data_IF_329165731080
#
_entry.id   IF_329165731080
#
_cell.length_a   1.000
_cell.length_b   1.000
_cell.length_c   1.000
_cell.angle_alpha   90.00
_cell.angle_beta   90.00
_cell.angle_gamma   90.00
#
_symmetry.space_group_name_H-M   'P 1'
#
loop_
_entity.id
_entity.type
_entity.pdbx_description
1 polymer ?
#
# COMPACT_ATOMS: atom_id res chain seq x y z
N UNK A 1 -45.29 -33.92 -22.02
CA UNK A 1 -44.51 -33.60 -22.37
C UNK A 1 -42.88 -33.33 -20.94
N UNK A 2 -42.05 -34.47 -20.87
CA UNK A 2 -41.60 -34.81 -19.63
C UNK A 2 -40.10 -34.12 -20.43
N UNK A 3 -39.72 -32.99 -19.42
CA UNK A 3 -38.69 -32.45 -19.20
C UNK A 3 -37.97 -32.61 -17.59
N UNK A 4 -37.09 -33.62 -17.65
CA UNK A 4 -36.24 -34.10 -16.35
C UNK A 4 -35.38 -33.30 -16.45
N UNK A 5 -35.02 -32.24 -15.30
CA UNK A 5 -34.57 -31.42 -15.21
C UNK A 5 -32.93 -32.00 -14.60
N UNK A 6 -32.12 -32.99 -14.83
CA UNK A 6 -30.87 -33.88 -14.27
C UNK A 6 -30.47 -32.85 -13.63
N UNK A 7 -30.73 -32.57 -12.49
CA UNK A 7 -30.27 -31.92 -11.45
C UNK A 7 -28.38 -32.88 -11.21
N UNK A 8 -27.47 -32.08 -11.65
CA UNK A 8 -26.08 -32.50 -11.81
C UNK A 8 -25.78 -31.55 -10.36
N UNK A 9 -25.82 -32.58 -9.43
CA UNK A 9 -25.18 -32.66 -7.80
C UNK A 9 -23.77 -33.02 -8.58
N UNK A 10 -22.99 -31.41 -9.01
CA UNK A 10 -21.58 -31.24 -8.98
C UNK A 10 -21.03 -31.49 -7.61
N UNK A 11 -20.80 -32.44 -6.63
CA UNK A 11 -20.30 -32.62 -6.13
C UNK A 11 -18.97 -31.92 -5.58
N UNK A 12 -18.82 -30.72 -5.66
CA UNK A 12 -17.66 -29.82 -5.42
C UNK A 12 -16.89 -30.34 -3.54
N UNK A 13 -16.54 -31.49 -4.13
CA UNK A 13 -15.41 -32.30 -3.19
C UNK A 13 -14.24 -31.45 -4.21
N UNK A 14 -14.20 -30.40 -4.02
CA UNK A 14 -12.56 -30.09 -4.18
C UNK A 14 -12.19 -29.67 -2.70
N UNK A 15 -11.52 -30.24 -2.35
CA UNK A 15 -10.68 -30.29 -1.41
C UNK A 15 -9.62 -29.36 -1.91
N UNK A 16 -9.67 -27.84 -1.13
CA UNK A 16 -9.46 -26.41 -1.16
C UNK A 16 -7.78 -26.94 -0.93
N UNK A 17 -7.14 -27.41 -1.68
CA UNK A 17 -5.57 -27.52 -1.49
C UNK A 17 -5.05 -26.07 -1.21
N UNK A 18 -4.91 -25.75 0.11
CA UNK A 18 -4.75 -24.72 0.75
C UNK A 18 -3.02 -24.30 -0.12
N UNK A 19 -2.98 -23.39 -1.28
CA UNK A 19 -2.19 -22.70 -2.11
C UNK A 19 -1.00 -22.69 -1.36
N UNK A 20 0.11 -23.20 -0.86
CA UNK A 20 1.47 -22.70 -0.24
C UNK A 20 1.72 -21.05 -0.07
N UNK A 21 1.86 -20.75 0.60
CA UNK A 21 2.28 -19.30 0.96
C UNK A 21 3.67 -19.03 1.20
N UNK A 22 4.38 -18.09 0.61
CA UNK A 22 5.91 -17.87 0.41
C UNK A 22 6.17 -16.59 1.98
N UNK A 23 7.30 -17.51 2.72
CA UNK A 23 7.38 -16.94 4.23
C UNK A 23 8.55 -16.15 4.17
N UNK A 24 9.66 -16.31 3.33
CA UNK A 24 11.02 -15.72 3.14
C UNK A 24 10.94 -14.64 3.19
N UNK A 25 11.86 -14.06 4.19
CA UNK A 25 11.80 -12.34 3.79
C UNK A 25 13.77 -12.47 3.95
N UNK A 26 14.37 -11.64 3.28
CA UNK A 26 15.58 -11.21 3.43
C UNK A 26 15.98 -11.00 5.01
N UNK A 27 17.23 -10.61 5.34
CA UNK A 27 17.71 -10.47 7.10
C UNK A 27 16.86 -8.71 6.93
N UNK A 28 16.50 -8.55 8.53
CA UNK A 28 15.81 -7.37 8.80
C UNK A 28 14.85 -6.89 8.14
N UNK A 29 14.20 -7.40 7.31
CA UNK A 29 12.87 -7.23 6.30
C UNK A 29 11.49 -7.72 7.31
N UNK A 30 10.29 -7.08 7.37
CA UNK A 30 9.32 -8.39 8.22
C UNK A 30 8.30 -8.95 7.40
N UNK A 31 8.19 -9.89 7.91
CA UNK A 31 6.98 -10.67 6.83
C UNK A 31 5.40 -10.27 7.47
N UNK A 32 4.69 -9.71 5.95
CA UNK A 32 2.98 -9.88 6.14
C UNK A 32 2.34 -10.60 5.35
N UNK A 33 1.09 -11.03 5.58
CA UNK A 33 0.41 -11.55 4.99
C UNK A 33 -0.23 -10.58 4.67
N UNK A 34 -1.01 -11.02 3.57
CA UNK A 34 -1.73 -10.34 2.02
C UNK A 34 -2.48 -11.16 1.36
N UNK A 35 -3.24 -10.63 0.54
CA UNK A 35 -4.73 -11.29 0.36
C UNK A 35 -3.72 -11.54 -1.23
N UNK A 36 -3.03 -11.44 -1.65
CA UNK A 36 -1.70 -11.65 -2.74
C UNK A 36 -0.59 -12.90 -2.43
N UNK A 37 -0.55 -12.84 -0.91
CA UNK A 37 0.62 -13.90 -0.30
C UNK A 37 1.42 -13.37 0.36
N UNK A 38 2.79 -13.82 0.87
CA UNK A 38 3.72 -13.14 1.84
C UNK A 38 4.13 -12.01 0.80
N UNK A 39 4.38 -11.05 1.72
CA UNK A 39 4.85 -9.90 1.60
C UNK A 39 6.06 -9.25 2.83
N UNK A 40 7.02 -9.11 2.06
CA UNK A 40 8.20 -8.60 2.90
C UNK A 40 8.30 -7.21 3.45
N UNK A 41 8.36 -6.52 3.97
CA UNK A 41 8.87 -4.48 4.26
C UNK A 41 9.81 -4.85 5.01
N UNK A 42 10.42 -3.40 4.80
CA UNK A 42 11.86 -2.48 5.50
C UNK A 42 11.50 -1.37 5.35
N UNK A 43 11.74 -0.85 6.31
CA UNK A 43 11.49 0.96 6.76
C UNK A 43 13.37 1.32 6.52
N UNK A 44 13.37 2.37 6.16
CA UNK A 44 14.63 2.65 5.43
C UNK A 44 14.74 4.19 6.05
N UNK A 45 15.60 4.30 7.15
CA UNK A 45 15.37 5.89 7.52
C UNK A 45 16.78 6.54 6.85
N UNK A 46 16.05 7.61 5.70
CA UNK A 46 17.28 8.43 4.92
C UNK A 46 16.36 9.72 4.64
N UNK A 47 16.58 10.82 4.65
CA UNK A 47 15.75 12.23 4.50
C UNK A 47 16.01 11.95 2.25
N UNK A 48 14.86 11.94 1.85
CA UNK A 48 14.64 11.91 0.59
C UNK A 48 13.49 12.69 -0.28
N UNK A 49 12.92 12.90 -1.12
CA UNK A 49 12.20 13.25 -1.83
C UNK A 49 11.47 11.93 -2.36
N UNK A 50 9.87 11.72 -2.82
CA UNK A 50 9.11 10.36 -3.14
C UNK A 50 10.05 9.36 -4.26
N UNK A 51 10.55 10.39 -5.65
CA UNK A 51 11.05 9.57 -6.64
C UNK A 51 12.62 8.92 -6.44
N UNK A 52 13.17 9.68 -5.35
CA UNK A 52 14.39 9.29 -5.00
C UNK A 52 14.20 7.80 -4.13
N UNK A 53 13.46 8.04 -3.41
CA UNK A 53 12.60 6.89 -2.48
C UNK A 53 12.18 6.00 -3.14
N UNK A 54 11.61 5.85 -4.24
CA UNK A 54 11.40 4.99 -5.65
C UNK A 54 12.58 4.13 -5.82
N UNK A 55 13.35 5.19 -5.98
CA UNK A 55 14.31 4.57 -6.78
C UNK A 55 15.32 4.12 -5.80
N UNK A 56 15.72 4.14 -4.68
CA UNK A 56 16.71 3.60 -3.63
C UNK A 56 15.77 1.83 -3.42
N UNK A 57 14.16 1.80 -3.63
CA UNK A 57 13.56 0.47 -3.01
C UNK A 57 13.61 -0.34 -4.34
N UNK A 58 13.82 0.31 -5.44
CA UNK A 58 14.28 -0.01 -6.95
C UNK A 58 15.31 -1.18 -6.74
N UNK A 59 16.78 -0.24 -6.41
CA UNK A 59 17.87 -0.58 -5.77
C UNK A 59 17.67 -1.91 -4.97
N UNK A 60 17.02 -2.09 -4.31
CA UNK A 60 16.92 -3.06 -2.99
C UNK A 60 15.80 -4.21 -3.34
N UNK A 61 15.67 -3.82 -4.96
CA UNK A 61 15.03 -5.18 -5.81
C UNK A 61 13.08 -5.23 -4.96
N UNK A 62 12.76 -4.03 -4.67
CA UNK A 62 11.65 -4.08 -4.28
C UNK A 62 10.62 -2.54 -4.78
N UNK A 63 9.77 -2.07 -4.46
CA UNK A 63 9.08 -1.08 -5.04
C UNK A 63 8.67 -0.17 -3.17
N UNK A 64 8.14 1.17 -3.64
CA UNK A 64 7.47 1.73 -2.03
C UNK A 64 6.32 1.19 -1.66
N UNK A 65 6.35 0.40 -0.54
CA UNK A 65 5.33 -0.38 -0.27
C UNK A 65 3.54 0.50 0.26
N UNK A 66 2.73 -0.17 -0.21
CA UNK A 66 1.49 0.48 0.41
C UNK A 66 0.90 -0.23 1.44
N UNK A 67 -0.09 0.41 2.30
CA UNK A 67 -0.50 -0.21 3.51
C UNK A 67 -2.06 -0.54 3.56
N UNK A 68 -1.65 -1.84 3.65
CA UNK A 68 -2.80 -3.01 3.16
C UNK A 68 -4.41 -2.77 4.60
N UNK A 69 -3.39 -2.60 5.85
CA UNK A 69 -4.62 -2.84 7.00
C UNK A 69 -3.55 -2.01 8.24
N UNK A 70 -4.86 -1.99 9.68
CA UNK A 70 -4.23 -1.23 10.77
C UNK A 70 -3.11 -1.68 11.15
N UNK A 71 -2.83 -3.05 11.30
CA UNK A 71 -1.59 -3.96 11.17
C UNK A 71 -0.16 -3.42 11.19
N UNK A 72 -0.25 -3.02 9.30
CA UNK A 72 1.51 -2.61 8.80
C UNK A 72 1.19 -1.05 9.13
N UNK A 73 0.20 -0.24 9.26
CA UNK A 73 0.80 0.87 9.52
C UNK A 73 0.72 0.94 10.52
N UNK A 74 0.54 0.28 11.75
CA UNK A 74 1.09 0.72 13.07
C UNK A 74 2.10 -0.18 13.39
N UNK A 75 2.90 -1.00 12.33
CA UNK A 75 4.22 -1.67 12.22
C UNK A 75 4.90 -0.39 11.84
N UNK A 76 4.57 0.12 10.82
CA UNK A 76 5.51 1.27 10.06
C UNK A 76 5.39 2.49 10.66
N UNK A 77 4.42 2.89 11.74
CA UNK A 77 4.67 3.84 12.61
C UNK A 77 5.40 3.66 13.86
N UNK A 78 6.09 2.72 14.17
CA UNK A 78 6.70 1.78 15.62
C UNK A 78 8.05 2.30 14.90
N UNK A 79 8.60 1.81 13.87
CA UNK A 79 10.07 1.31 13.28
C UNK A 79 10.63 3.16 12.73
N UNK A 80 9.61 4.30 12.98
CA UNK A 80 10.70 5.27 12.23
C UNK A 80 9.31 6.55 13.32
N UNK A 81 10.37 7.46 13.68
CA UNK A 81 9.57 8.59 14.22
C UNK A 81 9.97 9.68 13.15
N UNK A 82 8.83 10.19 12.49
CA UNK A 82 8.77 11.73 11.80
C UNK A 82 7.64 10.81 10.82
N UNK A 83 7.85 11.42 9.49
CA UNK A 83 7.50 11.02 8.15
C UNK A 83 8.27 10.14 7.21
N UNK A 84 7.51 9.07 6.75
CA UNK A 84 7.92 8.27 5.61
C UNK A 84 6.97 8.09 4.21
N UNK A 85 7.96 7.91 2.99
CA UNK A 85 7.16 7.68 1.85
C UNK A 85 6.74 6.29 1.95
N UNK A 86 5.31 5.94 1.54
CA UNK A 86 4.62 4.89 0.94
C UNK A 86 4.62 5.14 -0.13
N UNK A 87 4.10 4.02 -0.48
CA UNK A 87 3.90 3.98 -2.32
C UNK A 87 2.36 4.61 -2.71
N UNK A 88 2.72 5.73 -3.44
CA UNK A 88 1.12 5.42 -3.34
C UNK A 88 1.05 7.21 -4.36
N UNK A 89 0.04 7.50 -5.13
CA UNK A 89 0.41 8.22 -6.23
C UNK A 89 -1.45 9.08 -6.33
N UNK A 90 -1.09 10.43 -6.74
CA UNK A 90 -2.86 10.75 -7.18
C UNK A 90 -3.16 10.24 -8.28
N UNK A 91 -4.85 9.51 -8.18
CA UNK A 91 -5.40 9.17 -9.42
C UNK A 91 -5.38 10.18 -10.67
N UNK A 92 -5.37 9.26 -12.33
CA UNK A 92 -5.62 10.73 -12.56
C UNK A 92 -6.65 11.11 -13.03
N UNK A 93 -8.07 10.66 -12.51
CA UNK A 93 -8.71 12.07 -12.29
C UNK A 93 -8.92 12.75 -11.88
N UNK A 94 -8.25 12.80 -10.94
CA UNK A 94 -7.92 13.34 -9.10
C UNK A 94 -6.92 14.41 -9.31
N UNK A 95 -6.02 14.33 -10.28
CA UNK A 95 -4.51 15.52 -10.49
C UNK A 95 -4.85 16.67 -9.99
N UNK A 96 -6.21 17.42 -10.43
CA UNK A 96 -6.22 18.83 -10.44
C UNK A 96 -7.52 19.04 -9.60
N UNK A 97 -7.71 18.34 -8.53
CA UNK A 97 -8.55 18.22 -7.45
C UNK A 97 -8.47 18.01 -6.33
N UNK A 98 -8.58 18.76 -4.85
CA UNK A 98 -8.82 18.34 -3.46
C UNK A 98 -9.81 17.71 -3.59
N UNK A 99 -10.77 17.57 -1.93
CA UNK A 99 -11.62 16.80 -1.76
C UNK A 99 -13.11 16.67 -2.40
N UNK A 100 -13.47 15.62 -3.25
CA UNK A 100 -15.20 16.57 -4.27
C UNK A 100 -16.11 14.84 -3.58
N UNK A 101 -17.02 14.87 -4.32
CA UNK A 101 -18.20 13.54 -4.27
C UNK A 101 -17.34 12.45 -5.02
N UNK A 102 -16.54 13.44 -6.18
CA UNK A 102 -15.51 11.87 -6.81
C UNK A 102 -14.52 11.87 -6.45
N UNK A 103 -13.14 12.50 -6.25
CA UNK A 103 -12.31 12.76 -5.51
C UNK A 103 -12.26 12.68 -4.06
N UNK A 104 -12.49 11.58 -3.30
CA UNK A 104 -12.68 11.09 -2.06
C UNK A 104 -11.30 10.71 -1.17
N UNK A 105 -11.45 10.66 -0.16
CA UNK A 105 -10.46 9.48 1.06
C UNK A 105 -10.12 8.98 0.16
N UNK A 106 -11.24 7.86 -0.31
CA UNK A 106 -10.64 6.45 -0.45
C UNK A 106 -10.41 6.39 -2.48
N UNK A 107 -10.89 7.57 -3.17
CA UNK A 107 -10.43 7.27 -4.87
C UNK A 107 -9.52 8.12 -5.20
N UNK A 108 -8.92 9.52 -4.13
CA UNK A 108 -7.83 10.40 -4.85
C UNK A 108 -6.65 9.90 -5.05
N UNK A 109 -6.54 8.45 -4.35
CA UNK A 109 -5.53 7.62 -4.51
C UNK A 109 -5.14 6.55 -4.88
N UNK A 110 -4.31 5.69 -5.59
CA UNK A 110 -4.37 4.39 -5.54
C UNK A 110 -2.99 3.83 -4.90
N UNK A 111 -2.48 2.27 -4.50
CA UNK A 111 -1.54 1.95 -4.31
C UNK A 111 -0.28 1.40 -5.75
N UNK A 112 0.60 1.66 -5.27
CA UNK A 112 1.49 1.71 -6.44
C UNK A 112 2.53 0.24 -6.48
N UNK A 113 2.70 -0.47 -5.19
CA UNK A 113 3.35 -1.91 -4.78
C UNK A 113 3.15 -2.78 -5.57
N UNK A 114 1.80 -3.15 -5.88
CA UNK A 114 0.81 -3.87 -7.12
C UNK A 114 0.86 -4.95 -6.15
N UNK A 115 1.07 -5.04 -4.88
CA UNK A 115 0.51 -5.97 -2.91
C UNK A 115 -0.50 -5.80 -2.70
N UNK A 116 -0.74 -4.40 -2.36
CA UNK A 116 -1.64 -3.80 -1.61
C UNK A 116 -3.28 -4.01 -2.45
N UNK A 117 -4.35 -4.63 -1.80
CA UNK A 117 -5.48 -4.53 -2.64
C UNK A 117 -6.61 -3.69 -2.02
N UNK A 118 -7.38 -3.39 -2.28
CA UNK A 118 -8.57 -2.40 -2.09
C UNK A 118 -8.18 -0.78 -1.12
N UNK A 119 -8.75 -0.28 -0.18
CA UNK A 119 -8.25 0.99 -0.21
C UNK A 119 -8.74 1.30 1.29
N UNK A 120 -8.62 0.34 2.34
CA UNK A 120 -8.82 -0.18 4.16
C UNK A 120 -6.91 1.05 4.24
N UNK A 121 -6.42 0.78 3.86
CA UNK A 121 -4.94 1.32 4.13
C UNK A 121 -4.99 2.82 4.00
N UNK A 122 -5.72 3.01 3.62
CA UNK A 122 -5.71 5.03 3.22
C UNK A 122 -6.38 5.64 4.78
N UNK A 123 -5.78 5.72 5.45
CA UNK A 123 -6.36 6.69 6.75
C UNK A 123 -5.94 8.11 6.90
N UNK A 124 -6.35 9.15 6.14
CA UNK A 124 -5.62 10.53 5.89
C UNK A 124 -5.99 11.06 7.31
N UNK A 125 -5.44 11.87 7.18
CA UNK A 125 -5.19 13.02 8.22
C UNK A 125 -6.82 14.27 7.89
N UNK A 126 -7.17 14.92 9.29
CA UNK A 126 -8.35 15.81 8.87
C UNK A 126 -7.67 16.98 7.56
N UNK A 127 -8.53 16.66 6.74
CA UNK A 127 -8.83 17.50 5.51
C UNK A 127 -8.30 16.92 4.44
N UNK A 128 -7.29 15.71 4.29
CA UNK A 128 -6.62 15.29 3.71
C UNK A 128 -7.64 14.26 2.64
N UNK A 129 -7.12 13.79 1.36
CA UNK A 129 -6.10 14.64 0.87
C UNK A 129 -6.69 15.65 -0.26
N UNK A 130 -6.15 17.60 0.46
CA UNK A 130 -6.42 18.17 0.02
C UNK A 130 -6.31 19.11 -1.09
N UNK A 131 -4.66 18.36 -1.86
CA UNK A 131 -4.59 18.56 -2.97
C UNK A 131 -3.67 20.24 -3.44
N UNK A 132 -3.09 20.98 -2.35
CA UNK A 132 -3.08 22.05 -2.33
C UNK A 132 -1.43 22.09 -2.42
N UNK A 133 -1.64 23.13 -3.74
CA UNK A 133 -0.04 23.28 -4.46
C UNK A 133 0.07 22.37 -5.43
N UNK A 134 -0.67 20.61 -5.49
CA UNK A 134 -0.64 19.86 -6.57
C UNK A 134 0.30 18.76 -6.11
N UNK A 135 -0.38 18.33 -4.96
CA UNK A 135 0.29 17.11 -4.20
C UNK A 135 -0.05 15.47 -5.18
N UNK A 136 1.11 15.05 -5.61
CA UNK A 136 0.69 13.87 -6.30
C UNK A 136 1.19 12.69 -5.32
N UNK A 137 1.59 12.72 -4.56
CA UNK A 137 1.85 11.67 -4.03
C UNK A 137 1.81 11.38 -2.09
N UNK A 138 1.79 11.16 -0.93
CA UNK A 138 1.24 10.85 0.24
C UNK A 138 2.72 10.49 1.21
N UNK A 139 2.83 11.02 2.18
CA UNK A 139 3.47 10.57 3.23
C UNK A 139 2.87 9.61 4.36
N UNK A 140 3.20 9.33 5.12
CA UNK A 140 2.67 8.70 6.36
C UNK A 140 3.41 9.74 7.61
N UNK A 141 2.40 9.80 8.33
CA UNK A 141 3.21 10.87 9.50
C UNK A 141 2.87 9.58 10.91
N UNK A 142 3.52 9.72 11.20
CA UNK A 142 4.24 8.18 11.89
C UNK A 142 3.41 8.16 13.33
N UNK A 143 3.80 9.53 14.11
CA UNK A 143 3.09 10.24 15.35
C UNK A 143 1.89 9.87 15.73
N UNK A 144 0.75 10.02 14.59
CA UNK A 144 -0.68 9.93 14.41
C UNK A 144 -0.84 8.71 13.53
N UNK A 145 -0.78 8.10 12.90
CA UNK A 145 -0.52 6.98 11.91
C UNK A 145 -1.38 7.61 10.78
N UNK A 146 -1.46 8.14 10.30
CA UNK A 146 -2.07 8.75 9.38
C UNK A 146 -1.57 9.41 8.04
N UNK A 147 -2.17 9.61 6.84
CA UNK A 147 -1.65 10.12 5.86
C UNK A 147 -1.96 11.69 5.38
N UNK A 148 -0.85 12.23 4.92
CA UNK A 148 -1.17 13.54 4.15
C UNK A 148 -0.57 13.51 2.70
N UNK A 149 -1.16 14.16 1.97
CA UNK A 149 -0.41 14.60 0.51
C UNK A 149 0.21 15.64 0.75
N UNK A 150 1.46 15.24 -0.68
CA UNK A 150 2.63 16.21 -0.63
C UNK A 150 2.85 16.22 -1.76
N UNK A 151 4.01 17.90 -2.46
CA UNK A 151 4.53 17.23 -3.62
C UNK A 151 5.71 16.33 -3.13
N UNK A 152 5.51 15.54 -4.63
CA UNK A 152 6.64 14.47 -5.07
C UNK A 152 7.77 14.92 -4.54
N UNK A 153 8.08 15.78 -5.10
CA UNK A 153 9.64 16.23 -5.65
C UNK A 153 10.24 16.93 -4.82
N UNK A 154 9.18 18.06 -4.30
CA UNK A 154 9.96 19.28 -3.39
C UNK A 154 9.88 18.63 -1.89
N UNK A 155 8.93 17.70 -1.50
CA UNK A 155 8.84 17.48 0.53
C UNK A 155 9.87 16.35 0.22
N UNK A 156 10.65 16.77 1.62
CA UNK A 156 11.57 15.39 1.82
C UNK A 156 11.00 15.01 3.14
N UNK A 157 11.23 13.27 3.42
CA UNK A 157 10.55 13.11 4.54
C UNK A 157 11.62 12.53 5.29
N UNK A 158 11.75 11.70 6.61
CA UNK A 158 12.28 11.21 7.30
C UNK A 158 13.10 9.88 7.29
N UNK A 159 11.96 8.91 6.55
CA UNK A 159 12.35 7.81 5.83
C UNK A 159 11.47 7.22 4.88
N UNK A 160 11.63 5.91 4.29
CA UNK A 160 10.77 5.43 3.30
C UNK A 160 10.62 3.89 3.39
N UNK A 161 9.71 3.32 3.15
CA UNK A 161 9.56 1.76 3.66
C UNK A 161 9.33 0.87 2.34
N UNK A 162 9.97 -0.11 1.83
CA UNK A 162 10.08 -0.62 0.84
C UNK A 162 9.49 -2.04 0.98
N UNK A 163 8.27 -2.49 -0.16
CA UNK A 163 7.88 -3.76 -0.11
C UNK A 163 8.50 -4.64 -1.27
N UNK A 164 8.56 -5.79 -0.85
CA UNK A 164 8.59 -7.23 -2.01
C UNK A 164 7.63 -8.31 -1.71
N UNK A 165 7.80 -9.00 -2.82
CA UNK A 165 7.27 -10.15 -2.52
C UNK A 165 8.07 -11.50 -2.16
N UNK A 166 7.26 -12.21 -0.97
CA UNK A 166 8.51 -13.15 0.04
C UNK A 166 8.86 -14.32 -0.54
N UNK A 167 9.65 -15.14 -0.65
CA UNK A 167 10.12 -16.30 -0.93
C UNK A 167 10.05 -17.93 -0.41
N UNK A 168 9.64 -18.79 -1.31
CA UNK A 168 9.32 -20.03 -0.54
C UNK A 168 10.59 -20.35 0.08
#
# INVERSE_FOLDING_TARGET
MLQKYSIIVLCCSAVLARVPVAKNCPTGWTWFLRSRGGWCMKVFTEALNQPSAEAKCKAAEAVLAGIQNKEEVAWMSKELTGTMWIGTKRTPPCMNSGVTKQCSQITSYYWTDGSTVGVQGFYWNSGEPNNQGGQGCAKLITSSSVLDDVACTTELTNGYVCGKIATF
#
